data_IF_119963583643
#
_entry.id   IF_119963583643
#
_cell.length_a   1.000
_cell.length_b   1.000
_cell.length_c   1.000
_cell.angle_alpha   90.00
_cell.angle_beta   90.00
_cell.angle_gamma   90.00
#
_symmetry.space_group_name_H-M   'P 1'
#
loop_
_entity.id
_entity.type
_entity.pdbx_description
1 polymer ?
#
# COMPACT_ATOMS: atom_id res chain seq x y z
N UNK A 1 -1.24 -2.51 -32.05
CA UNK A 1 -2.04 -1.93 -31.12
C UNK A 1 -2.73 -3.14 -30.44
N UNK A 2 -2.92 -3.48 -29.13
CA UNK A 2 -3.14 -4.25 -29.05
C UNK A 2 -5.19 -3.76 -28.44
N UNK A 3 -5.96 -4.95 -29.24
CA UNK A 3 -7.36 -4.26 -29.26
C UNK A 3 -7.77 -4.11 -28.13
N UNK A 4 -8.68 -3.17 -27.79
CA UNK A 4 -9.51 -2.57 -26.93
C UNK A 4 -10.58 -3.74 -26.11
N UNK A 5 -10.76 -4.65 -27.20
CA UNK A 5 -11.49 -6.07 -26.78
C UNK A 5 -10.96 -7.01 -25.17
N UNK A 6 -9.25 -7.40 -25.86
CA UNK A 6 -8.51 -7.94 -25.01
C UNK A 6 -8.10 -7.50 -23.80
N UNK A 7 -8.15 -6.09 -23.65
CA UNK A 7 -8.10 -5.65 -22.00
C UNK A 7 -9.04 -5.45 -21.37
N UNK A 8 -10.12 -5.20 -22.05
CA UNK A 8 -11.44 -5.54 -21.47
C UNK A 8 -11.76 -6.95 -20.61
N UNK A 9 -11.60 -7.86 -21.69
CA UNK A 9 -11.73 -9.31 -21.17
C UNK A 9 -10.62 -9.53 -19.79
N UNK A 10 -9.50 -9.29 -20.21
CA UNK A 10 -8.68 -9.44 -19.13
C UNK A 10 -9.18 -8.70 -17.43
N UNK A 11 -9.61 -7.46 -18.10
CA UNK A 11 -10.25 -6.70 -16.11
C UNK A 11 -10.97 -7.48 -16.01
N UNK A 12 -11.84 -7.95 -16.87
CA UNK A 12 -13.72 -8.69 -16.30
C UNK A 12 -12.84 -10.05 -15.57
N UNK A 13 -11.72 -10.71 -15.93
CA UNK A 13 -11.18 -11.90 -15.34
C UNK A 13 -10.65 -11.45 -13.81
N UNK A 14 -9.84 -10.61 -14.09
CA UNK A 14 -9.24 -10.23 -12.47
C UNK A 14 -10.22 -9.51 -11.95
N UNK A 15 -11.04 -8.53 -12.18
CA UNK A 15 -12.33 -8.37 -11.38
C UNK A 15 -12.96 -9.54 -10.75
N UNK A 16 -13.53 -10.95 -11.55
CA UNK A 16 -14.08 -12.17 -11.15
C UNK A 16 -13.26 -12.60 -10.72
N UNK A 17 -12.26 -12.76 -10.38
CA UNK A 17 -10.82 -13.51 -9.75
C UNK A 17 -10.58 -12.84 -8.36
N UNK A 18 -11.15 -11.47 -8.34
CA UNK A 18 -10.99 -10.92 -6.94
C UNK A 18 -11.98 -11.28 -6.10
N UNK A 19 -13.56 -10.70 -6.69
CA UNK A 19 -14.65 -11.39 -6.38
C UNK A 19 -14.81 -12.64 -5.41
N UNK A 20 -14.38 -13.70 -6.52
CA UNK A 20 -14.24 -14.97 -5.90
C UNK A 20 -13.38 -15.11 -4.69
N UNK A 21 -12.16 -14.31 -4.80
CA UNK A 21 -11.20 -14.67 -3.62
C UNK A 21 -12.31 -13.97 -2.29
N UNK A 22 -12.79 -13.15 -2.51
CA UNK A 22 -13.01 -12.37 -1.47
C UNK A 22 -14.32 -12.97 -0.96
N UNK A 23 -15.25 -13.69 -1.64
CA UNK A 23 -16.40 -14.90 -1.58
C UNK A 23 -16.06 -16.12 -0.91
N UNK A 24 -14.38 -16.26 -1.13
CA UNK A 24 -14.11 -17.76 -0.92
C UNK A 24 -13.47 -16.98 1.13
N UNK A 25 -12.87 -16.53 0.66
CA UNK A 25 -12.08 -16.11 2.12
C UNK A 25 -13.32 -15.55 3.02
N UNK A 26 -14.59 -14.79 2.90
CA UNK A 26 -15.73 -14.48 3.42
C UNK A 26 -16.16 -15.59 3.70
N UNK A 27 -16.63 -16.77 3.11
CA UNK A 27 -17.08 -17.96 3.45
C UNK A 27 -16.35 -18.89 4.42
N UNK A 28 -15.00 -18.85 4.26
CA UNK A 28 -14.38 -19.40 5.28
C UNK A 28 -14.06 -18.94 6.94
N UNK A 29 -13.78 -17.17 6.39
CA UNK A 29 -14.13 -16.36 8.00
C UNK A 29 -15.43 -16.48 8.96
N UNK A 30 -17.07 -17.06 7.80
CA UNK A 30 -18.29 -16.81 8.66
C UNK A 30 -18.61 -18.44 8.41
N UNK A 31 -17.67 -19.41 7.98
CA UNK A 31 -18.46 -20.86 8.35
C UNK A 31 -18.37 -21.54 9.63
N UNK A 32 -17.74 -20.74 10.69
CA UNK A 32 -17.79 -21.12 12.41
C UNK A 32 -18.23 -20.33 13.10
N UNK A 33 -18.57 -18.78 12.84
CA UNK A 33 -19.25 -17.66 13.26
C UNK A 33 -20.53 -17.48 13.17
N UNK A 34 -21.49 -17.58 14.73
CA UNK A 34 -22.33 -16.84 14.48
C UNK A 34 -22.82 -15.51 14.22
N UNK A 35 -23.10 -14.86 13.82
CA UNK A 35 -23.26 -13.62 13.62
C UNK A 35 -24.11 -13.15 15.02
N UNK A 36 -24.68 -13.42 15.98
CA UNK A 36 -25.10 -13.45 17.62
C UNK A 36 -23.61 -13.64 18.21
N UNK A 37 -22.83 -14.37 17.81
CA UNK A 37 -21.31 -13.98 18.66
C UNK A 37 -20.23 -13.11 18.08
N UNK A 38 -20.69 -12.57 17.14
CA UNK A 38 -19.90 -11.22 16.83
C UNK A 38 -20.38 -10.16 17.40
N UNK A 39 -22.10 -10.08 17.22
CA UNK A 39 -22.37 -9.04 18.35
C UNK A 39 -22.16 -9.07 19.50
N UNK A 40 -22.01 -10.26 20.37
CA UNK A 40 -21.61 -10.08 21.89
C UNK A 40 -20.62 -9.93 22.14
N UNK A 41 -19.33 -9.99 21.15
CA UNK A 41 -17.74 -9.89 21.45
C UNK A 41 -17.86 -8.27 20.98
N UNK A 42 -18.84 -7.71 20.23
CA UNK A 42 -18.56 -6.26 19.84
C UNK A 42 -19.50 -5.63 21.57
N UNK A 43 -20.38 -6.07 22.04
CA UNK A 43 -20.98 -5.47 23.15
C UNK A 43 -19.97 -5.79 24.58
N UNK A 44 -19.07 -6.87 24.54
CA UNK A 44 -18.17 -7.28 25.24
C UNK A 44 -16.71 -6.13 25.09
N UNK A 45 -16.49 -6.15 23.80
CA UNK A 45 -15.22 -5.10 24.32
C UNK A 45 -15.46 -3.92 24.26
N UNK A 46 -14.45 -3.45 25.41
CA UNK A 46 -14.43 -2.32 26.12
C UNK A 46 -14.55 -0.99 25.67
N UNK A 47 -15.70 -0.18 25.65
CA UNK A 47 -15.37 1.26 24.92
C UNK A 47 -14.04 1.88 24.55
N UNK A 48 -13.67 1.95 25.68
CA UNK A 48 -12.17 2.30 25.64
C UNK A 48 -11.13 1.71 24.65
N UNK A 49 -10.93 0.83 24.35
CA UNK A 49 -9.91 0.15 23.13
C UNK A 49 -10.41 0.80 21.94
N UNK A 50 -11.82 0.91 22.01
CA UNK A 50 -12.29 1.27 20.62
C UNK A 50 -11.96 2.52 20.37
N UNK A 51 -12.21 3.15 21.19
CA UNK A 51 -11.60 5.04 21.04
C UNK A 51 -9.93 4.66 21.01
N UNK A 52 -9.52 4.30 21.52
CA UNK A 52 -7.96 4.17 21.21
C UNK A 52 -7.07 3.41 19.81
N UNK A 53 -8.34 2.70 19.30
CA UNK A 53 -7.82 2.60 17.67
C UNK A 53 -8.42 3.61 16.87
N UNK A 54 -9.05 4.28 17.05
CA UNK A 54 -9.79 5.18 16.33
C UNK A 54 -8.82 6.47 16.32
N UNK A 55 -8.14 6.44 17.53
CA UNK A 55 -7.31 7.47 18.23
C UNK A 55 -5.75 6.84 17.26
N UNK A 56 -5.67 6.00 17.11
CA UNK A 56 -3.95 5.49 16.39
C UNK A 56 -4.40 5.69 14.98
N UNK A 57 -5.70 5.40 14.18
CA UNK A 57 -5.75 5.26 13.18
C UNK A 57 -5.57 7.23 12.96
N UNK A 58 -6.05 8.08 13.31
CA UNK A 58 -5.95 9.34 12.80
C UNK A 58 -4.00 9.85 13.32
N UNK A 59 -3.27 9.50 13.79
CA UNK A 59 -2.40 9.31 14.19
C UNK A 59 -1.40 8.71 12.92
N UNK A 60 -1.75 7.84 12.52
CA UNK A 60 -1.17 7.01 11.37
C UNK A 60 -1.59 7.88 10.27
N UNK A 61 -2.62 8.34 9.97
CA UNK A 61 -2.60 9.22 8.94
C UNK A 61 -1.85 10.71 9.22
N UNK A 62 -1.44 11.25 10.26
CA UNK A 62 -1.14 12.06 10.53
C UNK A 62 0.51 11.87 10.41
N UNK A 63 0.97 10.77 10.62
CA UNK A 63 2.57 10.79 10.01
C UNK A 63 2.36 10.56 8.89
N UNK A 64 1.44 9.96 7.91
CA UNK A 64 1.77 9.78 6.38
C UNK A 64 1.58 11.17 5.70
N UNK A 65 1.20 12.05 6.31
CA UNK A 65 0.49 13.71 5.90
C UNK A 65 1.82 14.09 5.78
N UNK A 66 2.10 14.18 7.58
CA UNK A 66 3.72 14.76 7.76
C UNK A 66 4.95 14.37 6.84
N UNK A 67 5.10 12.47 6.78
CA UNK A 67 6.01 12.42 5.98
C UNK A 67 5.62 12.77 3.88
N UNK A 68 4.58 13.07 3.77
CA UNK A 68 4.70 13.74 2.02
C UNK A 68 5.13 14.84 2.55
N UNK A 69 4.92 15.82 3.69
CA UNK A 69 5.40 16.99 3.52
C UNK A 69 6.52 17.34 4.06
N UNK A 70 7.17 16.47 4.61
CA UNK A 70 8.85 16.60 4.66
C UNK A 70 9.40 16.37 3.53
N UNK A 71 8.55 15.18 2.64
CA UNK A 71 8.98 14.94 0.86
C UNK A 71 8.94 16.06 -0.27
N UNK A 72 7.80 16.84 0.01
CA UNK A 72 7.96 18.09 -0.54
C UNK A 72 8.33 19.40 -0.16
N UNK A 73 9.25 19.36 1.42
CA UNK A 73 10.65 20.72 1.59
C UNK A 73 11.28 19.85 0.90
N UNK A 74 11.99 18.66 0.76
CA UNK A 74 12.64 18.44 0.70
C UNK A 74 13.39 18.62 -1.00
N UNK A 75 11.95 18.24 -1.88
CA UNK A 75 12.07 18.75 -3.02
C UNK A 75 11.69 19.94 -3.45
N UNK A 76 11.83 21.12 -2.42
CA UNK A 76 11.68 23.07 -2.36
C UNK A 76 10.49 23.27 -2.83
N UNK A 77 9.13 21.96 -2.87
CA UNK A 77 7.94 22.61 -3.44
C UNK A 77 7.21 23.49 -2.11
N UNK A 78 6.13 24.25 -2.41
CA UNK A 78 5.83 24.94 -1.94
C UNK A 78 4.48 24.24 -1.61
N UNK A 79 4.23 23.81 -0.56
CA UNK A 79 2.94 22.97 0.16
C UNK A 79 2.70 23.44 1.38
N UNK A 80 1.26 23.22 1.77
CA UNK A 80 1.21 23.32 3.61
C UNK A 80 0.79 22.09 3.86
N UNK A 81 1.37 21.80 5.28
CA UNK A 81 0.84 20.29 5.85
C UNK A 81 -0.52 20.13 5.47
N UNK A 82 -1.42 21.02 5.84
CA UNK A 82 -2.87 20.67 5.66
C UNK A 82 -3.36 19.86 4.11
N UNK A 83 -2.68 20.25 3.49
CA UNK A 83 -2.82 19.30 1.91
C UNK A 83 -2.40 18.28 1.87
N UNK A 84 -1.05 17.84 2.63
CA UNK A 84 -0.52 16.52 2.18
C UNK A 84 -0.82 15.76 3.62
N UNK A 85 -1.89 16.42 4.49
CA UNK A 85 -2.74 15.57 5.59
C UNK A 85 -3.93 15.29 4.37
N UNK A 86 -4.52 16.19 3.98
CA UNK A 86 -5.76 15.83 2.79
C UNK A 86 -5.49 14.53 1.66
N UNK A 87 -3.96 15.13 1.16
CA UNK A 87 -3.69 13.87 0.59
C UNK A 87 -3.57 12.49 1.08
N UNK A 88 -2.95 12.82 2.21
CA UNK A 88 -2.80 10.86 3.02
C UNK A 88 -4.28 10.49 3.51
N UNK A 89 -5.17 11.33 3.43
CA UNK A 89 -6.76 10.89 3.58
C UNK A 89 -6.81 10.40 2.95
N UNK A 90 -6.47 10.56 1.42
CA UNK A 90 -7.15 10.53 -0.06
C UNK A 90 -6.70 8.99 -0.15
N UNK A 91 -4.83 8.86 0.10
CA UNK A 91 -4.14 7.86 -0.02
C UNK A 91 -5.14 6.72 1.16
N UNK A 92 -5.50 6.72 2.13
CA UNK A 92 -5.72 5.91 3.00
C UNK A 92 -7.01 5.13 2.24
N UNK A 93 -8.11 6.29 2.20
CA UNK A 93 -9.19 6.00 1.46
C UNK A 93 -9.37 5.14 0.24
N UNK A 94 -8.84 5.44 -0.94
CA UNK A 94 -8.50 4.83 -1.96
C UNK A 94 -7.74 3.23 -1.91
N UNK A 95 -6.84 3.20 -0.56
CA UNK A 95 -6.22 1.95 -0.14
C UNK A 95 -6.94 1.44 0.74
N UNK A 96 -8.42 1.84 1.38
CA UNK A 96 -9.11 0.60 1.59
C UNK A 96 -10.54 0.10 0.78
N UNK A 97 -10.36 1.26 -0.09
CA UNK A 97 -11.45 0.66 -1.22
C UNK A 97 -10.81 -0.37 -2.25
N UNK A 98 -9.88 -0.40 -2.27
CA UNK A 98 -9.49 -0.76 -3.84
C UNK A 98 -8.62 -2.54 -3.36
N UNK A 99 -8.86 -3.15 -4.15
CA UNK A 99 -8.26 -4.37 -4.03
C UNK A 99 -6.50 -4.50 -3.78
N UNK A 100 -6.36 -4.95 -2.66
CA UNK A 100 -4.68 -5.01 -1.90
C UNK A 100 -3.91 -3.92 -1.64
N UNK A 101 -4.79 -2.93 -1.49
CA UNK A 101 -4.48 -1.75 -1.30
C UNK A 101 -3.54 -0.57 -1.55
N UNK A 102 -3.57 -1.07 -3.24
CA UNK A 102 -2.89 -0.53 -4.10
C UNK A 102 -3.60 0.60 -5.11
N UNK A 103 -4.71 0.77 -4.39
CA UNK A 103 -5.18 2.54 -5.21
C UNK A 103 -4.67 3.60 -4.56
N UNK A 104 -3.83 3.77 -3.33
CA UNK A 104 -3.73 4.93 -2.77
C UNK A 104 -2.57 5.86 -3.01
N UNK A 105 -1.59 5.26 -3.47
CA UNK A 105 -0.67 5.73 -4.06
C UNK A 105 -0.90 6.61 -5.39
N UNK A 106 -1.48 6.09 -6.49
CA UNK A 106 -1.91 6.54 -7.99
C UNK A 106 -3.09 7.70 -7.65
N UNK A 107 -3.93 7.75 -6.66
CA UNK A 107 -5.00 8.19 -6.20
C UNK A 107 -4.42 9.84 -5.81
N UNK A 108 -3.14 9.47 -4.78
CA UNK A 108 -2.41 10.67 -4.10
C UNK A 108 -1.73 11.37 -5.12
N UNK A 109 -1.16 10.89 -6.30
CA UNK A 109 -0.82 11.80 -7.75
C UNK A 109 -1.31 12.21 -7.77
N UNK A 110 -3.01 11.99 -8.44
CA UNK A 110 -3.66 12.31 -8.90
C UNK A 110 -3.73 13.50 -8.52
N UNK A 111 -4.58 14.05 -7.41
CA UNK A 111 -5.02 14.90 -6.52
C UNK A 111 -3.87 16.00 -6.33
N UNK A 112 -2.74 15.74 -6.35
CA UNK A 112 -1.71 16.35 -6.10
C UNK A 112 -1.26 17.18 -7.69
N UNK A 113 -1.56 16.26 -8.71
CA UNK A 113 -1.50 17.12 -9.98
C UNK A 113 -2.56 17.87 -9.82
N UNK A 114 -4.17 17.54 -9.78
CA UNK A 114 -5.07 18.56 -9.56
C UNK A 114 -5.24 19.82 -8.13
N UNK A 115 -3.75 20.07 -8.09
CA UNK A 115 -3.26 20.78 -6.51
C UNK A 115 -1.72 21.33 -7.60
N UNK A 116 -1.89 21.47 -8.85
CA UNK A 116 -0.61 21.94 -9.74
C UNK A 116 0.38 21.66 -9.70
N UNK A 117 0.80 20.40 -8.50
CA UNK A 117 2.21 19.62 -8.26
C UNK A 117 2.72 18.74 -9.65
N UNK A 118 3.96 19.08 -9.81
CA UNK A 118 4.34 18.03 -10.91
C UNK A 118 4.46 16.90 -10.58
N UNK A 119 3.58 16.05 -11.79
CA UNK A 119 3.20 14.64 -11.47
C UNK A 119 4.94 13.53 -10.98
N UNK A 120 6.13 14.28 -11.52
CA UNK A 120 7.55 13.93 -11.27
C UNK A 120 7.59 13.71 -9.92
N UNK A 121 7.61 14.99 -9.88
CA UNK A 121 7.48 15.60 -7.86
C UNK A 121 6.99 14.66 -6.85
N UNK A 122 5.45 14.83 -7.66
CA UNK A 122 4.69 13.69 -6.49
C UNK A 122 4.78 12.13 -6.67
N UNK A 123 5.09 11.58 -7.55
CA UNK A 123 5.55 10.34 -7.74
C UNK A 123 6.70 9.63 -7.34
N UNK A 124 8.27 10.98 -7.38
CA UNK A 124 8.91 10.70 -6.72
C UNK A 124 9.01 10.30 -5.17
N UNK A 125 8.32 11.38 -4.77
CA UNK A 125 8.32 11.30 -2.96
C UNK A 125 7.63 10.07 -2.49
N UNK A 126 6.66 10.13 -3.32
CA UNK A 126 5.39 8.69 -2.82
C UNK A 126 6.64 7.79 -3.24
N UNK A 127 7.20 7.44 -3.98
CA UNK A 127 7.66 5.87 -4.48
C UNK A 127 8.73 6.41 -3.00
N UNK A 128 9.56 7.14 -2.98
CA UNK A 128 10.59 7.20 -1.81
C UNK A 128 10.73 6.86 -0.30
N UNK A 129 8.77 7.21 -0.22
CA UNK A 129 8.43 7.31 1.30
C UNK A 129 7.98 5.30 1.13
N UNK A 130 7.52 4.60 0.23
CA UNK A 130 7.47 3.17 -0.19
C UNK A 130 8.80 2.68 0.05
N UNK A 131 9.79 3.07 0.11
CA UNK A 131 11.11 2.39 0.23
C UNK A 131 11.08 2.50 1.48
N UNK A 132 11.14 3.70 2.08
CA UNK A 132 11.23 3.69 3.59
C UNK A 132 10.22 3.10 4.52
N UNK A 133 9.42 3.01 3.94
CA UNK A 133 8.33 2.28 4.59
C UNK A 133 8.55 0.28 4.47
N UNK A 134 9.00 0.24 3.81
CA UNK A 134 9.42 -1.15 3.31
C UNK A 134 10.43 -1.91 4.10
N UNK A 135 11.99 -0.59 3.95
CA UNK A 135 12.73 -0.39 4.87
C UNK A 135 12.62 -0.77 6.05
N UNK A 136 11.66 0.13 6.71
CA UNK A 136 11.62 0.04 8.00
C UNK A 136 11.09 -1.15 8.49
N UNK A 137 10.00 -1.65 7.83
CA UNK A 137 8.39 -3.21 8.06
C UNK A 137 10.23 -4.31 7.74
N UNK A 138 10.76 -4.20 7.12
CA UNK A 138 11.86 -5.29 6.93
C UNK A 138 13.14 -5.31 8.40
N UNK A 139 13.02 -4.38 8.84
CA UNK A 139 14.34 -4.14 9.74
C UNK A 139 13.62 -4.30 11.21
N UNK A 140 12.12 -3.78 11.22
CA UNK A 140 11.71 -4.29 12.11
C UNK A 140 11.28 -5.50 12.40
N UNK A 141 10.38 -6.68 11.46
CA UNK A 141 10.61 -7.99 11.19
C UNK A 141 11.75 -8.31 11.42
N UNK A 142 13.50 -8.01 11.01
CA UNK A 142 14.21 -8.59 11.00
C UNK A 142 14.38 -8.72 13.13
N UNK A 143 14.57 -7.33 13.69
CA UNK A 143 14.32 -7.25 14.75
C UNK A 143 13.61 -8.26 15.89
N UNK A 144 12.26 -8.33 15.51
CA UNK A 144 11.42 -9.10 15.88
C UNK A 144 11.80 -10.04 16.14
N UNK A 145 12.33 -10.91 14.72
CA UNK A 145 12.15 -12.18 14.31
C UNK A 145 13.70 -12.78 15.26
N UNK A 146 14.50 -12.00 15.83
CA UNK A 146 15.65 -12.13 16.55
C UNK A 146 15.27 -12.17 17.63
N UNK A 147 14.46 -11.03 18.68
CA UNK A 147 14.13 -11.01 20.11
C UNK A 147 13.36 -11.70 20.38
N UNK A 148 12.12 -12.83 19.43
CA UNK A 148 10.82 -13.74 19.51
C UNK A 148 11.24 -14.92 18.86
N UNK A 149 12.32 -15.22 18.42
CA UNK A 149 12.80 -16.40 17.61
C UNK A 149 12.07 -17.89 18.35
N UNK A 150 11.99 -17.83 20.17
CA UNK A 150 11.22 -19.13 20.55
C UNK A 150 9.74 -19.09 20.06
N UNK A 151 9.36 -17.94 20.45
CA UNK A 151 7.79 -18.01 20.43
C UNK A 151 7.28 -18.40 18.67
N UNK A 152 8.16 -17.39 17.88
CA UNK A 152 7.91 -17.65 16.63
C UNK A 152 8.00 -19.53 15.90
N UNK A 153 8.99 -20.04 16.15
CA UNK A 153 9.36 -21.34 15.71
C UNK A 153 8.75 -22.37 16.34
N UNK A 154 7.75 -22.26 17.39
CA UNK A 154 7.24 -23.09 18.43
C UNK A 154 5.50 -22.94 18.21
N UNK A 155 5.38 -21.80 17.46
CA UNK A 155 3.92 -21.38 17.51
C UNK A 155 3.85 -20.81 15.63
N UNK A 156 4.48 -20.65 14.94
CA UNK A 156 4.78 -20.71 13.54
C UNK A 156 4.60 -22.09 12.87
N UNK A 157 5.15 -23.23 13.15
CA UNK A 157 5.41 -24.18 12.66
C UNK A 157 4.44 -24.53 11.82
N UNK A 158 5.17 -24.67 10.32
CA UNK A 158 4.10 -24.91 9.23
C UNK A 158 3.91 -23.79 8.35
N UNK A 159 4.57 -22.35 8.60
CA UNK A 159 4.03 -21.10 8.37
C UNK A 159 5.58 -20.84 7.69
N UNK A 160 6.86 -21.24 7.90
CA UNK A 160 8.23 -21.26 7.24
C UNK A 160 8.50 -20.74 6.29
N UNK A 161 7.80 -21.66 5.21
CA UNK A 161 7.31 -21.39 3.82
C UNK A 161 7.23 -19.59 3.61
N UNK A 162 6.09 -19.19 4.01
CA UNK A 162 5.19 -18.19 3.80
C UNK A 162 6.14 -17.55 4.42
N UNK A 163 6.56 -17.05 5.61
CA UNK A 163 7.58 -16.47 5.79
C UNK A 163 8.70 -15.72 5.37
N UNK A 164 9.22 -17.14 4.74
CA UNK A 164 10.58 -16.71 3.50
C UNK A 164 10.12 -16.15 2.44
N UNK A 165 9.13 -16.47 1.93
CA UNK A 165 8.11 -15.89 0.54
C UNK A 165 7.98 -14.35 1.45
N UNK A 166 7.28 -14.24 2.28
CA UNK A 166 7.08 -12.72 2.72
C UNK A 166 8.51 -11.86 2.52
N UNK A 167 9.53 -12.34 3.00
CA UNK A 167 10.75 -11.46 3.35
C UNK A 167 11.30 -11.63 1.87
N UNK A 168 11.30 -12.58 1.31
CA UNK A 168 11.83 -12.78 -0.32
C UNK A 168 11.32 -11.35 -1.53
N UNK A 169 9.53 -11.24 -1.16
CA UNK A 169 8.80 -10.41 -2.13
C UNK A 169 8.96 -9.20 -1.69
N UNK A 170 9.13 -8.97 -0.28
CA UNK A 170 9.49 -7.13 0.11
C UNK A 170 11.12 -6.67 -0.25
N UNK A 171 11.99 -7.83 -0.09
CA UNK A 171 13.37 -6.90 -0.34
C UNK A 171 13.47 -7.08 -2.35
N UNK A 172 12.37 -7.95 -3.02
CA UNK A 172 12.56 -7.50 -4.22
C UNK A 172 11.78 -6.76 -4.40
N UNK A 173 10.41 -5.90 -4.15
CA UNK A 173 9.33 -4.59 -3.92
C UNK A 173 10.33 -3.79 -3.70
N UNK A 174 11.46 -3.73 -2.56
CA UNK A 174 12.27 -2.42 -2.44
C UNK A 174 13.68 -2.24 -3.82
N UNK A 175 13.72 -3.10 -3.86
CA UNK A 175 15.20 -3.39 -4.61
C UNK A 175 14.64 -3.02 -6.35
N UNK A 176 12.97 -3.29 -6.40
CA UNK A 176 12.40 -3.00 -7.76
C UNK A 176 11.93 -1.55 -7.77
N UNK A 177 11.26 -0.85 -6.44
CA UNK A 177 11.30 0.29 -6.33
C UNK A 177 12.57 1.50 -6.45
N UNK A 178 13.57 0.91 -5.96
CA UNK A 178 15.16 2.01 -5.74
C UNK A 178 15.38 1.44 -7.26
N UNK A 179 15.29 0.88 -8.11
CA UNK A 179 15.81 0.42 -9.54
C UNK A 179 14.70 1.62 -10.00
N UNK A 180 13.59 1.24 -10.40
CA UNK A 180 12.73 2.56 -10.95
C UNK A 180 13.15 3.78 -10.49
N UNK A 181 13.42 4.16 -9.33
CA UNK A 181 13.91 5.52 -9.08
C UNK A 181 15.04 5.84 -9.55
N UNK A 182 16.31 5.17 -9.54
CA UNK A 182 17.24 5.43 -10.02
C UNK A 182 17.54 5.45 -11.82
N UNK A 183 17.07 4.78 -11.82
CA UNK A 183 16.55 4.21 -13.58
C UNK A 183 16.48 6.09 -14.75
N UNK A 184 17.59 6.71 -14.75
CA UNK A 184 17.35 7.44 -15.89
C UNK A 184 17.25 6.64 -17.20
N UNK A 185 17.55 5.36 -17.09
CA UNK A 185 17.92 4.80 -18.42
C UNK A 185 15.99 4.14 -18.44
N UNK A 186 15.20 4.39 -18.00
CA UNK A 186 13.76 3.74 -18.29
C UNK A 186 12.86 4.55 -18.98
N UNK A 187 13.00 6.31 -18.39
CA UNK A 187 12.78 7.19 -18.79
C UNK A 187 12.86 7.84 -20.30
N UNK A 188 14.50 7.26 -20.74
CA UNK A 188 15.14 7.14 -21.82
C UNK A 188 14.48 6.46 -22.69
N UNK A 189 13.80 5.06 -22.49
CA UNK A 189 13.42 3.90 -22.95
C UNK A 189 11.74 4.26 -23.21
N UNK A 190 11.19 4.31 -22.23
CA UNK A 190 9.77 4.90 -22.42
C UNK A 190 9.89 6.38 -23.62
N UNK A 191 10.33 7.22 -23.66
CA UNK A 191 10.42 8.32 -24.25
C UNK A 191 10.55 7.66 -25.76
N UNK A 192 11.62 6.52 -25.83
CA UNK A 192 11.85 6.15 -26.94
C UNK A 192 11.04 5.02 -27.71
N UNK A 193 10.45 4.35 -26.88
CA UNK A 193 9.19 3.48 -27.27
C UNK A 193 8.30 4.26 -27.94
N UNK A 194 7.71 5.29 -27.75
CA UNK A 194 6.61 6.51 -27.66
C UNK A 194 6.91 7.06 -28.95
N UNK A 195 8.39 7.05 -29.50
CA UNK A 195 8.75 7.84 -30.59
C UNK A 195 9.03 6.93 -31.56
N UNK A 196 8.94 5.77 -31.35
CA UNK A 196 8.82 4.55 -32.40
C UNK A 196 7.32 4.06 -32.65
N UNK A 197 6.45 4.76 -31.84
CA UNK A 197 4.96 4.44 -32.38
C UNK A 197 3.92 5.77 -32.69
N UNK A 198 5.19 6.98 -33.10
CA UNK A 198 4.00 7.87 -33.44
C UNK A 198 5.19 8.03 -34.71
N UNK A 199 6.21 7.18 -35.51
CA UNK A 199 6.68 6.69 -36.42
C UNK A 199 6.01 5.93 -37.53
#
# INVERSE_FOLDING_TARGET
MISKTEKKNKCLGSVAFLVLLMGITGYFVFRGQSVESLIKSLKGASPMFILIGFAMMFIYVACEGINIYLGMKALNQKTTLLKCMGYAFIGFYFSSITPSASGGQPAQVYYMKKDDINISYSSLILLVIVVIHQVVILAYSGIMFIMEREFILNNVSGMNILLIYGVITNVALVIGVIAIIFSKKTCKQFYNINNKFIR
#
